data_IF_377226043264
#
_entry.id   IF_377226043264
#
_cell.length_a   1.000
_cell.length_b   1.000
_cell.length_c   1.000
_cell.angle_alpha   90.00
_cell.angle_beta   90.00
_cell.angle_gamma   90.00
#
_symmetry.space_group_name_H-M   'P 1'
#
loop_
_entity.id
_entity.type
_entity.pdbx_description
1 polymer ?
#
# COMPACT_ATOMS: atom_id res chain seq x y z
N UNK A 1 24.33 23.16 31.98
CA UNK A 1 23.78 23.21 30.97
C UNK A 1 24.30 22.25 30.46
N UNK A 2 23.23 20.88 30.78
CA UNK A 2 23.71 19.74 29.46
C UNK A 2 22.69 19.66 28.70
N UNK A 3 23.13 19.76 27.64
CA UNK A 3 22.92 19.73 26.58
C UNK A 3 22.18 18.19 26.24
N UNK A 4 21.38 17.68 25.97
CA UNK A 4 21.11 16.28 25.91
C UNK A 4 20.20 16.43 25.02
N UNK A 5 20.92 16.71 23.99
CA UNK A 5 20.73 15.93 22.37
C UNK A 5 21.08 14.62 22.29
N UNK A 6 20.42 13.76 22.84
CA UNK A 6 19.78 12.24 22.15
C UNK A 6 20.10 11.89 20.90
N UNK A 7 21.36 11.94 20.39
CA UNK A 7 21.51 10.89 18.79
C UNK A 7 20.58 10.28 18.50
N UNK A 8 19.30 10.84 18.30
CA UNK A 8 18.27 9.96 17.32
C UNK A 8 18.79 9.19 16.14
N UNK A 9 19.03 8.34 16.41
CA UNK A 9 19.84 7.67 15.07
C UNK A 9 18.50 7.34 13.98
N UNK A 10 18.58 7.48 12.93
CA UNK A 10 17.79 7.82 12.17
C UNK A 10 17.15 6.04 12.05
N UNK A 11 15.87 5.74 11.64
CA UNK A 11 14.99 4.36 11.66
C UNK A 11 15.58 4.35 10.19
N UNK A 12 16.42 3.01 10.26
CA UNK A 12 17.00 2.55 8.86
C UNK A 12 15.97 1.43 8.15
N UNK A 13 14.82 0.83 8.67
CA UNK A 13 13.91 -0.22 8.23
C UNK A 13 13.31 0.13 7.38
N UNK A 14 13.49 -0.44 5.81
CA UNK A 14 12.42 -0.65 4.66
C UNK A 14 10.84 -0.04 5.53
N UNK A 15 10.25 1.31 4.79
CA UNK A 15 9.60 1.72 4.94
C UNK A 15 8.33 1.47 3.63
N UNK A 16 7.05 0.54 4.78
CA UNK A 16 5.68 0.80 3.93
C UNK A 16 4.81 1.91 4.02
N UNK A 17 4.29 2.31 2.67
CA UNK A 17 3.45 3.81 3.04
C UNK A 17 2.38 3.22 2.47
N UNK A 18 1.32 2.88 3.62
CA UNK A 18 -0.38 3.05 3.43
C UNK A 18 -1.04 3.67 3.26
N UNK A 19 -1.43 3.86 2.41
CA UNK A 19 -2.89 4.86 2.40
C UNK A 19 -3.89 4.30 1.79
N UNK A 20 -5.13 4.61 2.87
CA UNK A 20 -6.54 4.76 2.54
C UNK A 20 -7.00 5.69 1.43
N UNK A 21 -7.15 5.41 0.47
CA UNK A 21 -7.43 6.51 -0.60
C UNK A 21 -9.34 7.30 -0.52
N UNK A 22 -10.00 6.57 0.32
CA UNK A 22 -11.27 6.69 -0.01
C UNK A 22 -11.97 7.93 1.58
N UNK A 23 -11.93 9.07 1.12
CA UNK A 23 -11.66 10.19 1.90
C UNK A 23 -13.45 10.21 2.45
N UNK A 24 -14.12 9.50 2.34
CA UNK A 24 -15.97 9.90 2.40
C UNK A 24 -16.41 9.08 3.76
N UNK A 25 -15.70 8.22 4.38
CA UNK A 25 -16.18 7.60 5.33
C UNK A 25 -15.20 8.20 6.47
N UNK A 26 -15.68 8.92 7.36
CA UNK A 26 -15.49 9.47 8.48
C UNK A 26 -15.35 8.47 9.77
N UNK A 27 -16.17 7.54 9.49
CA UNK A 27 -16.00 6.44 10.81
C UNK A 27 -14.24 5.40 10.33
N UNK A 28 -13.84 5.71 9.33
CA UNK A 28 -13.23 5.07 8.34
C UNK A 28 -11.66 5.39 8.23
N UNK A 29 -10.82 5.51 9.33
CA UNK A 29 -9.38 5.77 9.30
C UNK A 29 -8.45 4.91 10.00
N UNK A 30 -7.84 3.86 9.14
CA UNK A 30 -7.13 3.23 9.47
C UNK A 30 -5.23 3.64 9.29
N UNK A 31 -5.61 4.64 8.74
CA UNK A 31 -4.55 5.72 8.79
C UNK A 31 -3.74 6.34 9.76
N UNK A 32 -5.08 6.67 11.17
CA UNK A 32 -5.32 7.24 12.14
C UNK A 32 -4.28 6.09 13.26
N UNK A 33 -4.69 4.85 13.48
CA UNK A 33 -3.89 4.09 14.00
C UNK A 33 -2.61 3.48 13.63
N UNK A 34 -2.03 3.70 12.43
CA UNK A 34 -1.27 3.27 11.62
C UNK A 34 -0.02 4.34 11.62
N UNK A 35 -0.22 5.69 12.38
CA UNK A 35 0.55 6.64 12.15
C UNK A 35 1.74 6.70 12.66
N UNK A 36 2.23 5.44 12.81
CA UNK A 36 4.07 5.39 12.84
C UNK A 36 4.13 4.97 14.77
N UNK A 37 3.94 5.53 15.26
CA UNK A 37 4.18 5.51 16.62
C UNK A 37 3.41 4.56 17.26
N UNK A 38 2.39 3.97 16.96
CA UNK A 38 2.02 2.76 17.89
C UNK A 38 1.92 1.59 17.32
N UNK A 39 2.26 1.43 16.06
CA UNK A 39 2.72 -0.14 15.48
C UNK A 39 3.27 0.00 14.03
N UNK A 40 4.56 -0.64 14.08
CA UNK A 40 5.32 -1.33 12.45
C UNK A 40 5.48 -2.62 12.63
N UNK A 41 5.29 -2.96 11.56
CA UNK A 41 5.60 -4.48 11.38
C UNK A 41 7.19 -5.15 11.80
N UNK A 42 7.70 -6.26 12.02
CA UNK A 42 8.25 -6.85 12.52
C UNK A 42 9.54 -6.42 10.95
N UNK A 43 10.54 -5.71 10.96
CA UNK A 43 11.85 -5.50 10.45
C UNK A 43 11.20 -4.41 9.05
N UNK A 44 10.31 -3.55 9.14
CA UNK A 44 9.84 -2.67 8.33
C UNK A 44 9.18 -1.56 9.43
N UNK A 45 8.56 -0.06 8.80
CA UNK A 45 8.16 1.21 9.62
C UNK A 45 7.17 1.42 8.49
N UNK A 46 5.89 1.78 9.36
CA UNK A 46 5.10 2.53 8.24
C UNK A 46 4.89 3.65 8.12
N UNK A 47 4.42 4.21 7.16
CA UNK A 47 4.28 5.46 6.58
C UNK A 47 2.73 5.73 6.10
N UNK A 48 2.16 6.60 7.15
CA UNK A 48 0.40 7.11 6.64
C UNK A 48 0.32 8.07 5.65
N UNK A 49 -0.40 8.07 4.77
CA UNK A 49 -0.56 8.54 3.63
C UNK A 49 -1.91 9.38 3.78
N UNK A 50 -2.36 10.42 4.21
CA UNK A 50 -3.49 10.58 4.24
C UNK A 50 -4.37 10.96 2.72
N UNK A 51 -5.60 10.45 2.79
CA UNK A 51 -6.47 10.35 1.41
C UNK A 51 -6.37 11.88 0.85
N UNK A 52 -6.64 12.18 -0.82
CA UNK A 52 -6.88 13.21 -1.44
C UNK A 52 -7.31 12.70 -2.70
N UNK A 53 -7.16 13.42 -3.65
CA UNK A 53 -7.93 13.70 -4.90
C UNK A 53 -6.88 12.77 -5.52
N UNK A 54 -7.37 11.64 -6.28
CA UNK A 54 -6.59 10.53 -7.25
C UNK A 54 -5.41 10.91 -7.70
N UNK A 55 -5.42 12.05 -8.09
CA UNK A 55 -4.23 12.62 -9.38
C UNK A 55 -3.13 13.00 -8.58
N UNK A 56 -3.87 14.03 -7.46
CA UNK A 56 -2.46 14.60 -6.35
C UNK A 56 -2.32 13.49 -5.87
N UNK A 57 -2.68 12.14 -5.36
CA UNK A 57 -2.57 11.28 -4.21
C UNK A 57 -1.54 10.16 -5.15
N UNK A 58 -1.78 9.83 -6.25
CA UNK A 58 -0.86 9.38 -7.62
C UNK A 58 0.38 10.03 -7.44
N UNK A 59 0.62 11.57 -7.55
CA UNK A 59 1.73 12.48 -7.46
C UNK A 59 3.08 12.00 -6.09
N UNK A 60 1.84 11.70 -4.77
CA UNK A 60 2.57 11.54 -3.62
C UNK A 60 2.85 10.48 -3.11
N UNK A 61 2.31 9.29 -3.89
CA UNK A 61 2.90 8.01 -3.84
C UNK A 61 4.06 7.85 -4.59
N UNK A 62 3.53 8.12 -6.01
CA UNK A 62 5.13 8.37 -7.10
C UNK A 62 6.30 9.17 -6.15
N UNK A 63 5.84 10.13 -5.59
CA UNK A 63 7.06 10.67 -4.92
C UNK A 63 7.94 9.86 -4.00
N UNK A 64 6.92 9.31 -2.74
CA UNK A 64 7.46 8.37 -2.09
C UNK A 64 8.31 6.91 -2.90
N UNK A 65 7.63 6.54 -3.74
CA UNK A 65 8.51 5.14 -4.32
C UNK A 65 9.63 5.61 -4.69
N UNK A 66 10.31 7.29 -4.94
CA UNK A 66 11.71 7.70 -5.29
C UNK A 66 12.43 7.34 -4.58
N UNK A 67 12.27 7.72 -3.16
CA UNK A 67 13.17 7.27 -2.12
C UNK A 67 13.51 6.02 -1.83
N UNK A 68 14.86 6.07 -1.61
CA UNK A 68 15.35 4.71 -1.31
C UNK A 68 14.48 3.99 -0.29
N UNK A 69 14.24 4.45 0.55
CA UNK A 69 13.56 4.22 2.29
C UNK A 69 12.31 3.44 1.58
N UNK A 70 11.70 3.85 0.26
CA UNK A 70 10.12 3.13 0.76
C UNK A 70 10.27 2.19 -0.47
N UNK A 71 10.08 0.83 0.38
CA UNK A 71 9.89 -0.62 -0.06
C UNK A 71 8.61 -1.20 -0.60
N UNK A 72 7.73 -0.60 -0.34
CA UNK A 72 6.32 -0.85 -0.51
C UNK A 72 5.52 0.52 -0.34
N UNK A 73 4.24 -0.05 -1.31
CA UNK A 73 3.03 0.95 -0.91
C UNK A 73 1.56 -0.11 -1.08
N UNK A 74 1.15 0.05 0.09
CA UNK A 74 -0.07 -0.49 0.18
C UNK A 74 -1.31 0.58 0.19
N UNK A 75 -1.93 0.16 -1.03
CA UNK A 75 -3.23 0.80 -0.66
C UNK A 75 -4.58 0.06 -0.18
N UNK A 76 -5.04 1.02 0.45
CA UNK A 76 -6.53 0.22 1.37
C UNK A 76 -7.61 1.09 1.04
N UNK A 77 -8.51 0.25 0.17
CA UNK A 77 -9.73 1.35 -0.02
C UNK A 77 -11.64 0.10 0.07
N UNK A 78 -11.93 0.30 -0.13
CA UNK A 78 -13.22 -0.37 0.29
C UNK A 78 -13.74 -1.66 -0.87
N UNK A 79 -14.32 -2.48 -1.15
CA UNK A 79 -15.11 -3.95 -2.12
C UNK A 79 -16.53 -3.35 -1.98
N UNK A 80 -17.20 -2.96 -2.86
CA UNK A 80 -18.28 -3.09 -3.06
C UNK A 80 -19.13 -3.99 -3.62
N UNK A 81 -18.26 -5.31 -4.11
CA UNK A 81 -18.86 -6.33 -5.08
C UNK A 81 -18.69 -7.78 -4.09
N UNK A 82 -17.79 -7.51 -3.13
CA UNK A 82 -17.59 -9.28 -2.12
C UNK A 82 -17.69 -8.38 -0.36
N UNK A 83 -17.49 -9.49 0.27
CA UNK A 83 -18.15 -9.68 1.65
C UNK A 83 -16.93 -10.48 2.47
N UNK A 84 -15.72 -10.38 1.43
CA UNK A 84 -14.51 -10.98 1.70
C UNK A 84 -13.61 -9.75 1.64
N UNK A 85 -12.40 -9.88 1.84
CA UNK A 85 -11.19 -9.06 1.98
C UNK A 85 -10.73 -9.17 0.46
N UNK A 86 -10.15 -8.22 -0.53
CA UNK A 86 -9.80 -8.65 -2.02
C UNK A 86 -8.55 -8.22 -1.88
N UNK A 87 -7.75 -8.76 -2.56
CA UNK A 87 -6.01 -8.39 -2.42
C UNK A 87 -6.32 -8.51 -4.36
N UNK A 88 -5.73 -6.97 -5.14
CA UNK A 88 -5.95 -6.74 -6.51
C UNK A 88 -4.86 -7.29 -7.24
N UNK A 89 -4.74 -8.02 -8.01
CA UNK A 89 -3.59 -8.92 -8.43
C UNK A 89 -3.14 -8.07 -10.03
N UNK A 90 -3.90 -7.10 -10.29
CA UNK A 90 -3.59 -6.26 -11.53
C UNK A 90 -4.40 -4.69 -11.67
N UNK A 91 -4.25 -4.09 -12.17
CA UNK A 91 -4.70 -2.94 -12.69
C UNK A 91 -5.03 -2.99 -14.03
N UNK A 92 -6.00 -2.19 -14.25
CA UNK A 92 -5.82 -1.25 -15.94
C UNK A 92 -5.85 -0.51 -16.53
N UNK A 93 -5.09 -0.21 -17.39
CA UNK A 93 -4.37 1.13 -18.39
C UNK A 93 -5.61 2.16 -18.60
N UNK A 94 -6.70 2.56 -17.51
CA UNK A 94 -7.57 3.52 -17.79
C UNK A 94 -7.99 4.79 -16.86
N UNK A 95 -8.36 6.15 -17.47
CA UNK A 95 -8.51 6.77 -16.67
C UNK A 95 -9.76 6.79 -15.68
N UNK A 96 -9.75 7.67 -14.81
CA UNK A 96 -10.40 7.80 -13.82
C UNK A 96 -12.07 8.37 -14.51
N UNK A 97 -12.07 8.85 -15.38
CA UNK A 97 -13.25 9.64 -16.43
C UNK A 97 -13.11 9.13 -18.01
N UNK A 98 -13.90 8.64 -18.55
CA UNK A 98 -14.25 8.52 -20.38
C UNK A 98 -13.74 7.32 -20.82
N UNK A 99 -13.07 6.31 -20.07
CA UNK A 99 -12.13 5.26 -20.58
C UNK A 99 -11.49 5.14 -21.40
N UNK A 100 -10.52 6.54 -21.17
CA UNK A 100 -9.24 6.62 -22.22
C UNK A 100 -8.25 5.85 -21.38
N UNK A 101 -7.42 5.42 -22.11
CA UNK A 101 -6.30 5.15 -21.28
C UNK A 101 -5.78 6.70 -20.50
N UNK A 102 -5.09 5.58 -19.62
CA UNK A 102 -4.46 6.65 -18.30
C UNK A 102 -2.59 7.00 -19.19
N UNK A 103 -2.27 6.01 -19.53
CA UNK A 103 -0.95 6.11 -20.41
C UNK A 103 -0.63 5.54 -21.67
N UNK A 104 -0.85 6.72 -22.89
CA UNK A 104 -0.63 6.43 -23.99
C UNK A 104 -0.05 4.95 -24.59
N UNK A 105 1.32 4.71 -23.78
CA UNK A 105 2.15 4.12 -24.18
C UNK A 105 2.17 2.63 -23.41
N UNK A 106 1.89 2.64 -22.49
CA UNK A 106 2.04 2.04 -20.85
C UNK A 106 1.06 0.48 -21.55
N UNK A 107 1.78 -0.35 -20.95
CA UNK A 107 0.56 -1.71 -21.16
C UNK A 107 -0.61 -1.55 -20.85
N UNK A 108 -1.26 -2.54 -21.19
CA UNK A 108 -2.82 -2.53 -21.14
C UNK A 108 -3.08 -3.02 -20.01
N UNK A 109 -2.48 -3.66 -19.29
CA UNK A 109 -2.90 -4.10 -17.35
C UNK A 109 -1.47 -3.95 -16.79
N UNK A 110 -1.56 -3.77 -15.76
CA UNK A 110 -0.15 -3.77 -14.88
C UNK A 110 -0.44 -4.91 -13.82
N UNK A 111 0.59 -5.65 -13.30
CA UNK A 111 0.29 -6.67 -12.17
C UNK A 111 1.27 -5.81 -11.07
N UNK A 112 0.42 -6.26 -9.70
CA UNK A 112 0.83 -6.18 -8.77
C UNK A 112 1.94 -6.81 -8.09
N UNK A 113 3.01 -6.07 -7.86
CA UNK A 113 4.18 -6.34 -7.12
C UNK A 113 4.21 -7.07 -5.74
N UNK A 114 3.35 -6.37 -4.66
CA UNK A 114 3.00 -7.40 -3.41
C UNK A 114 2.82 -8.46 -3.07
N UNK A 115 3.18 -9.32 -2.68
CA UNK A 115 3.32 -11.15 -2.23
C UNK A 115 1.95 -11.58 -1.97
N UNK A 116 1.05 -11.12 -2.93
CA UNK A 116 -0.18 -11.63 -2.86
C UNK A 116 -0.84 -12.77 -2.07
N UNK A 117 -0.25 -13.86 -2.25
CA UNK A 117 -0.48 -15.16 -1.65
C UNK A 117 -0.10 -15.21 -0.41
N UNK A 118 0.47 -14.76 -0.14
CA UNK A 118 1.15 -14.45 1.29
C UNK A 118 0.60 -13.62 1.94
N UNK A 119 -0.27 -12.41 1.55
CA UNK A 119 -0.67 -11.31 2.02
C UNK A 119 -2.41 -12.24 2.20
N UNK A 120 -3.09 -13.14 1.44
CA UNK A 120 -3.85 -13.64 1.52
C UNK A 120 -3.78 -14.80 2.97
N UNK A 121 -2.60 -15.56 2.48
CA UNK A 121 -2.75 -16.20 3.90
C UNK A 121 -2.61 -15.97 4.97
N UNK A 122 -1.84 -14.33 5.25
CA UNK A 122 -1.29 -13.87 6.75
C UNK A 122 -2.96 -13.21 6.51
N UNK A 123 -3.86 -13.02 6.07
CA UNK A 123 -5.31 -12.43 5.94
C UNK A 123 -6.05 -13.45 7.14
N UNK A 124 -5.99 -14.58 6.30
CA UNK A 124 -6.49 -16.24 6.80
C UNK A 124 -6.36 -16.49 8.34
N UNK A 125 -5.06 -16.30 8.32
CA UNK A 125 -4.25 -16.75 9.60
C UNK A 125 -4.99 -15.60 10.90
N UNK A 126 -5.18 -14.31 10.13
CA UNK A 126 -5.74 -13.44 10.95
C UNK A 126 -7.35 -13.44 11.54
N UNK A 127 -7.69 -14.80 10.71
CA UNK A 127 -9.47 -15.25 11.04
C UNK A 127 -10.28 -14.04 9.94
N UNK A 128 -10.07 -13.96 8.95
CA UNK A 128 -10.54 -12.63 7.96
C UNK A 128 -10.69 -13.52 6.82
N UNK A 129 -12.12 -13.65 6.25
CA UNK A 129 -12.27 -13.73 4.75
C UNK A 129 -11.28 -13.04 3.63
N UNK A 130 -10.56 -13.53 2.79
CA UNK A 130 -9.76 -13.18 1.84
C UNK A 130 -9.80 -14.10 1.13
N UNK A 131 -9.41 -13.22 -0.36
CA UNK A 131 -9.42 -13.95 -1.56
C UNK A 131 -8.53 -12.69 -2.33
N UNK A 132 -8.05 -12.94 -3.88
CA UNK A 132 -7.04 -12.89 -4.73
C UNK A 132 -8.39 -12.33 -5.97
N UNK A 133 -7.60 -11.52 -6.57
CA UNK A 133 -9.10 -10.93 -7.56
C UNK A 133 -8.02 -10.55 -8.95
N UNK A 134 -8.08 -11.35 -9.99
CA UNK A 134 -8.24 -9.94 -11.41
C UNK A 134 -8.86 -9.23 -11.61
N UNK A 135 -9.92 -8.66 -11.24
CA UNK A 135 -11.36 -7.92 -11.88
C UNK A 135 -10.59 -6.44 -10.94
N UNK A 136 -10.82 -5.81 -12.14
CA UNK A 136 -10.60 -4.26 -10.90
C UNK A 136 -12.14 -3.97 -10.96
N UNK A 137 -12.22 -2.89 -10.61
CA UNK A 137 -13.56 -2.30 -9.87
C UNK A 137 -13.94 -0.79 -10.25
N UNK A 138 -13.10 -0.38 -11.38
CA UNK A 138 -13.11 0.53 -12.61
C UNK A 138 -13.07 2.25 -11.69
N UNK A 139 -12.62 2.14 -10.11
CA UNK A 139 -12.49 3.26 -9.46
C UNK A 139 -11.07 3.90 -8.72
N UNK A 140 -10.67 4.78 -8.01
CA UNK A 140 -9.76 5.01 -8.15
C UNK A 140 -8.73 4.57 -7.57
N UNK A 141 -8.59 3.48 -6.48
CA UNK A 141 -8.03 2.14 -6.60
C UNK A 141 -7.35 1.51 -7.87
N UNK A 142 -7.90 1.06 -8.66
CA UNK A 142 -7.37 0.59 -9.79
C UNK A 142 -6.59 1.75 -10.66
N UNK A 143 -6.91 3.01 -10.73
CA UNK A 143 -6.64 4.31 -11.15
C UNK A 143 -4.96 4.26 -10.64
N UNK A 144 -4.45 4.90 -8.80
CA UNK A 144 -3.68 4.72 -7.79
C UNK A 144 -2.71 3.35 -8.47
N UNK A 145 -3.44 2.53 -8.53
CA UNK A 145 -2.53 0.67 -8.36
C UNK A 145 -2.00 1.22 -9.81
N UNK A 146 -2.70 1.00 -11.00
CA UNK A 146 -2.19 1.21 -12.20
C UNK A 146 -0.83 2.69 -11.98
N UNK A 147 -1.51 3.63 -11.53
CA UNK A 147 -0.43 4.86 -11.69
C UNK A 147 0.71 4.53 -11.30
N UNK A 148 1.11 3.99 -10.34
CA UNK A 148 2.07 3.73 -9.68
C UNK A 148 2.70 2.06 -10.03
N UNK A 149 2.18 1.28 -10.26
CA UNK A 149 2.73 0.25 -11.37
C UNK A 149 3.42 0.94 -12.46
N UNK A 150 2.82 1.40 -12.99
CA UNK A 150 3.02 2.22 -14.57
C UNK A 150 4.30 2.48 -14.37
N UNK A 151 5.25 3.35 -13.71
CA UNK A 151 6.15 4.35 -13.32
C UNK A 151 6.88 3.27 -12.81
N UNK A 152 6.67 1.93 -12.43
CA UNK A 152 8.23 1.06 -11.65
C UNK A 152 9.29 0.78 -12.99
N UNK A 153 10.59 0.68 -12.71
CA UNK A 153 11.51 0.19 -13.17
C UNK A 153 11.30 -1.59 -13.05
N UNK A 154 11.44 -2.17 -14.01
CA UNK A 154 11.46 -3.91 -14.30
C UNK A 154 12.91 -4.27 -13.24
N UNK A 155 13.26 -4.34 -12.45
CA UNK A 155 14.54 -4.94 -11.46
C UNK A 155 13.79 -5.20 -10.59
N UNK A 156 15.30 -6.58 -9.82
CA UNK A 156 14.76 -6.87 -8.90
C UNK A 156 14.79 -6.19 -7.07
N UNK A 157 15.03 -5.30 -7.68
CA UNK A 157 14.55 -4.40 -6.57
C UNK A 157 13.89 -3.43 -6.29
N UNK A 158 12.04 -3.69 -7.00
CA UNK A 158 11.09 -2.73 -7.31
C UNK A 158 10.19 -3.08 -6.34
N UNK A 159 9.89 -2.07 -5.70
CA UNK A 159 8.94 -1.64 -4.61
C UNK A 159 7.78 -2.89 -4.42
N UNK A 160 7.10 -3.38 -3.26
CA UNK A 160 6.33 -3.95 -3.47
C UNK A 160 4.91 -3.19 -3.33
N UNK A 161 4.25 -3.21 -4.70
CA UNK A 161 2.43 -2.90 -4.54
C UNK A 161 1.34 -3.38 -4.61
N UNK A 162 0.94 -3.27 -3.92
CA UNK A 162 -0.86 -3.84 -3.69
C UNK A 162 -1.34 -3.06 -2.92
N UNK A 163 -3.23 -3.39 -3.50
CA UNK A 163 -3.96 -2.68 -2.83
C UNK A 163 -4.79 -4.02 -2.31
N UNK A 164 -5.23 -3.47 -1.24
CA UNK A 164 -6.20 -4.44 -0.30
C UNK A 164 -7.36 -3.76 0.26
N UNK A 165 -8.57 -4.47 -0.46
CA UNK A 165 -10.09 -4.17 -0.79
C UNK A 165 -10.78 -4.67 0.94
N UNK A 166 -11.37 -4.06 1.49
CA UNK A 166 -11.99 -4.05 2.47
C UNK A 166 -13.54 -4.38 2.30
N UNK A 167 -14.05 -5.70 3.03
CA UNK A 167 -15.26 -5.32 2.83
C UNK A 167 -16.42 -4.25 3.12
N UNK A 168 -17.17 -3.74 2.57
CA UNK A 168 -18.10 -2.78 2.32
C UNK A 168 -18.43 -2.27 4.15
N UNK A 169 -18.89 -3.46 5.04
CA UNK A 169 -19.70 -3.08 6.24
C UNK A 169 -18.81 -3.75 7.33
N UNK A 170 -16.96 -3.71 6.84
CA UNK A 170 -16.58 -4.00 7.75
C UNK A 170 -16.03 -3.01 9.19
N UNK A 171 -16.21 -3.64 10.23
CA UNK A 171 -16.17 -2.88 11.17
C UNK A 171 -14.29 -2.37 11.22
N UNK A 172 -14.00 -1.02 11.82
CA UNK A 172 -12.73 -0.04 12.42
C UNK A 172 -11.58 -1.28 12.83
N UNK A 173 -12.13 -2.31 13.38
CA UNK A 173 -11.08 -3.44 14.03
C UNK A 173 -10.86 -4.70 12.93
N UNK A 174 -11.65 -4.99 12.05
CA UNK A 174 -11.55 -5.91 11.57
C UNK A 174 -10.88 -5.36 10.04
N UNK A 175 -10.94 -4.13 9.76
CA UNK A 175 -9.81 -3.21 8.77
C UNK A 175 -8.33 -2.87 8.96
N UNK A 176 -8.42 -2.45 10.52
CA UNK A 176 -7.16 -2.43 10.83
C UNK A 176 -6.27 -3.92 11.22
N UNK A 177 -7.25 -4.53 11.76
CA UNK A 177 -6.81 -6.39 11.49
C UNK A 177 -5.89 -6.89 9.96
N UNK A 178 -6.62 -6.19 8.86
CA UNK A 178 -6.14 -6.52 7.82
C UNK A 178 -5.48 -5.82 7.32
N UNK A 179 -5.37 -4.45 7.41
CA UNK A 179 -4.48 -3.73 7.16
C UNK A 179 -2.84 -4.22 7.85
N UNK A 180 -2.50 -4.50 8.79
CA UNK A 180 -1.50 -5.26 9.90
C UNK A 180 -1.03 -6.22 9.18
N UNK A 181 -2.11 -7.06 8.87
CA UNK A 181 -2.07 -8.44 8.52
C UNK A 181 -1.28 -8.68 7.06
N UNK A 182 -2.18 -8.18 6.26
CA UNK A 182 -1.29 -7.83 4.90
C UNK A 182 0.14 -6.65 4.92
N UNK A 183 0.11 -6.00 5.73
CA UNK A 183 1.67 -5.01 5.69
C UNK A 183 2.50 -6.01 6.60
N UNK A 184 2.35 -6.56 7.47
CA UNK A 184 2.86 -7.96 7.71
C UNK A 184 3.63 -9.00 7.31
N UNK A 185 2.64 -8.87 5.79
CA UNK A 185 3.00 -10.15 4.97
C UNK A 185 4.29 -9.69 3.93
N UNK A 186 3.89 -8.02 3.70
CA UNK A 186 4.75 -7.12 3.19
C UNK A 186 6.43 -6.96 3.42
N UNK A 187 5.93 -6.83 4.99
CA UNK A 187 6.98 -6.70 5.51
C UNK A 187 7.70 -7.98 5.72
N UNK A 188 7.78 -9.26 5.96
CA UNK A 188 8.72 -10.14 5.44
C UNK A 188 9.28 -10.45 4.11
N UNK A 189 9.07 -9.97 2.77
CA UNK A 189 9.54 -10.10 2.05
C UNK A 189 10.41 -9.03 1.27
N UNK A 190 10.46 -8.12 2.30
CA UNK A 190 11.30 -6.90 2.07
C UNK A 190 12.92 -7.41 2.53
N UNK A 191 13.61 -6.85 1.34
CA UNK A 191 15.29 -7.34 1.59
C UNK A 191 16.30 -5.42 2.81
N UNK A 192 16.18 -6.11 3.86
CA UNK A 192 16.78 -4.93 4.65
C UNK A 192 17.63 -4.11 3.89
N UNK A 193 17.40 -2.69 3.90
CA UNK A 193 18.27 -1.54 3.68
C UNK A 193 19.73 -2.13 3.70
N UNK A 194 20.25 -1.51 2.12
CA UNK A 194 22.12 -1.98 2.32
C UNK A 194 22.87 -0.77 3.65
N UNK A 195 23.19 -1.46 4.04
CA UNK A 195 24.28 -0.64 5.33
C UNK A 195 24.87 0.43 4.26
N UNK A 196 25.32 1.65 4.81
CA UNK A 196 25.89 2.69 4.11
C UNK A 196 26.99 2.37 4.44
N UNK A 197 28.17 1.91 3.44
CA UNK A 197 29.36 2.16 3.80
C UNK A 197 29.92 3.21 3.91
N UNK A 198 30.72 3.58 5.29
CA UNK A 198 31.62 4.47 5.65
C UNK A 198 32.28 4.65 4.83
N UNK A 199 33.12 5.38 3.65
CA UNK A 199 33.93 5.85 3.04
C UNK A 199 34.49 6.58 3.68
#
# INVERSE_FOLDING_TARGET
MVDNTADIKPDRRPAIVICAYEPDDTSWDPVEDLSGLLWNPVGARTVAVTAQEPEQLAAILNRHLRERECRAVLLVGRNRRSEAFRLQMRAENRALTGGARLTRNGPAVARATAPIADMVRALHDAGLVADASSDGEEDAGDYLLYSLLANLRDDADAPAIGLLRTPYDSTAAAVRKGVKAAAGAIARHLSPLPHARHI
#
